data_IF_326754188436
#
_entry.id   IF_326754188436
#
_cell.length_a   1.000
_cell.length_b   1.000
_cell.length_c   1.000
_cell.angle_alpha   90.00
_cell.angle_beta   90.00
_cell.angle_gamma   90.00
#
_symmetry.space_group_name_H-M   'P 1'
#
loop_
_entity.id
_entity.type
_entity.pdbx_description
1 polymer ?
#
# COMPACT_ATOMS: atom_id res chain seq x y z
N UNK A 1 13.93 -11.43 6.69
CA UNK A 1 12.67 -11.58 7.73
C UNK A 1 11.57 -11.40 6.26
N UNK A 2 10.35 -12.14 6.25
CA UNK A 2 9.43 -12.68 5.50
C UNK A 2 8.04 -11.64 6.21
N UNK A 3 7.87 -10.38 5.93
CA UNK A 3 6.60 -10.17 6.52
C UNK A 3 5.51 -10.66 6.01
N UNK A 4 5.74 -11.36 4.56
CA UNK A 4 4.45 -11.72 4.00
C UNK A 4 5.15 -13.31 3.27
N UNK A 5 3.98 -14.12 2.83
CA UNK A 5 4.26 -15.12 2.23
C UNK A 5 5.45 -15.41 1.01
N UNK A 6 6.21 -16.59 0.56
CA UNK A 6 6.65 -15.99 -0.29
C UNK A 6 6.21 -16.40 -1.65
N UNK A 7 5.31 -16.71 -1.50
CA UNK A 7 4.85 -17.35 -3.13
C UNK A 7 4.29 -15.23 -3.45
N UNK A 8 4.68 -15.49 -4.64
CA UNK A 8 4.30 -13.96 -5.40
C UNK A 8 2.91 -13.82 -5.14
N UNK A 9 2.74 -12.23 -4.85
CA UNK A 9 1.05 -12.14 -5.78
C UNK A 9 0.70 -12.01 -7.07
N UNK A 10 -0.33 -12.97 -6.61
CA UNK A 10 -1.09 -12.91 -8.25
C UNK A 10 -0.97 -11.27 -8.86
N UNK A 11 -0.91 -11.72 -9.88
CA UNK A 11 -1.45 -9.90 -10.60
C UNK A 11 -2.68 -10.00 -10.77
N UNK A 12 -2.98 -8.34 -11.21
CA UNK A 12 -4.08 -7.91 -11.29
C UNK A 12 -4.84 -8.68 -12.42
N UNK A 13 -6.22 -8.89 -12.49
CA UNK A 13 -7.07 -9.44 -13.51
C UNK A 13 -6.62 -9.06 -14.79
N UNK A 14 -6.01 -9.85 -15.44
CA UNK A 14 -5.61 -9.15 -17.22
C UNK A 14 -4.49 -8.44 -17.37
N UNK A 15 -3.89 -8.21 -16.24
CA UNK A 15 -2.51 -7.53 -16.64
C UNK A 15 -1.45 -8.41 -16.46
N UNK A 16 -0.41 -7.86 -17.29
CA UNK A 16 0.84 -8.44 -17.62
C UNK A 16 1.48 -8.02 -16.55
N UNK A 17 3.20 -8.60 -16.45
CA UNK A 17 3.87 -8.16 -15.90
C UNK A 17 4.52 -6.74 -16.08
N UNK A 18 4.35 -6.56 -17.21
CA UNK A 18 5.04 -5.05 -17.83
C UNK A 18 3.95 -3.96 -17.56
N UNK A 19 2.77 -4.28 -17.96
CA UNK A 19 1.88 -3.54 -17.56
C UNK A 19 1.55 -3.39 -16.03
N UNK A 20 1.89 -3.99 -15.55
CA UNK A 20 1.84 -3.87 -13.55
C UNK A 20 2.71 -2.71 -13.55
N UNK A 21 3.72 -3.04 -14.20
CA UNK A 21 5.20 -1.91 -13.58
C UNK A 21 4.58 -0.47 -14.28
N UNK A 22 4.06 -0.48 -15.32
CA UNK A 22 3.57 1.18 -15.76
C UNK A 22 2.28 1.46 -14.68
N UNK A 23 1.49 0.52 -14.01
CA UNK A 23 1.11 1.36 -13.36
C UNK A 23 1.73 2.16 -12.24
N UNK A 24 0.17 3.13 -11.97
CA UNK A 24 0.73 4.52 -10.91
C UNK A 24 0.33 4.12 -9.79
N UNK A 25 0.71 3.60 -8.36
CA UNK A 25 -0.35 3.84 -7.49
C UNK A 25 -0.62 5.32 -6.94
N UNK A 26 -1.31 5.17 -6.32
CA UNK A 26 -2.53 6.11 -5.89
C UNK A 26 -2.90 5.97 -4.45
N UNK A 27 -2.60 7.15 -3.60
CA UNK A 27 -2.99 6.67 -2.09
C UNK A 27 -4.47 6.91 -2.21
N UNK A 28 -5.28 5.91 -1.50
CA UNK A 28 -6.70 6.23 -1.13
C UNK A 28 -6.96 7.85 -0.45
N UNK A 29 -7.76 8.68 -0.88
CA UNK A 29 -8.29 9.55 0.20
C UNK A 29 -8.45 9.60 1.57
N UNK A 30 -9.41 8.39 2.18
CA UNK A 30 -10.10 8.17 3.35
C UNK A 30 -8.78 7.38 3.87
N UNK A 31 -7.52 7.61 3.50
CA UNK A 31 -6.73 7.31 4.73
C UNK A 31 -5.92 8.41 5.12
N UNK A 32 -4.97 8.39 6.56
CA UNK A 32 -4.90 9.23 7.28
C UNK A 32 -2.99 8.71 7.94
N UNK A 33 -2.43 9.68 7.58
CA UNK A 33 -1.15 8.83 7.84
C UNK A 33 -0.34 9.95 8.78
N UNK A 34 0.13 9.45 9.60
CA UNK A 34 0.99 10.12 10.86
C UNK A 34 2.84 9.38 10.73
N UNK A 35 3.66 10.11 10.36
CA UNK A 35 4.83 9.86 10.90
C UNK A 35 5.48 10.13 12.13
N UNK A 36 6.25 8.96 12.63
CA UNK A 36 6.31 8.96 14.47
C UNK A 36 7.73 9.50 14.23
N UNK A 37 8.03 10.02 15.42
CA UNK A 37 9.81 10.77 15.92
C UNK A 37 10.65 10.00 14.88
N UNK A 38 10.56 9.08 15.01
CA UNK A 38 11.48 7.30 14.59
C UNK A 38 11.68 7.47 12.70
N UNK A 39 11.10 8.56 12.05
CA UNK A 39 10.90 8.68 10.48
C UNK A 39 9.57 7.31 10.16
N UNK A 40 9.24 6.64 11.00
CA UNK A 40 7.92 5.63 10.31
C UNK A 40 6.74 5.90 10.23
N UNK A 41 6.29 5.68 9.34
CA UNK A 41 4.91 5.84 9.11
C UNK A 41 3.94 5.27 9.50
N UNK A 42 2.85 5.29 10.16
CA UNK A 42 1.55 4.51 10.32
C UNK A 42 0.76 5.65 9.41
N UNK A 43 0.09 4.18 8.96
CA UNK A 43 -1.07 4.53 8.09
C UNK A 43 -2.42 4.36 8.91
N UNK A 44 -3.57 5.13 8.40
CA UNK A 44 -4.63 4.67 9.31
C UNK A 44 -5.39 4.67 8.08
N UNK A 45 -6.38 3.55 8.25
CA UNK A 45 -7.28 3.16 6.80
C UNK A 45 -8.65 2.53 7.30
N UNK A 46 -9.57 2.76 6.55
CA UNK A 46 -10.80 2.38 7.07
C UNK A 46 -11.14 0.65 6.86
N UNK A 47 -11.39 0.17 8.06
CA UNK A 47 -11.72 -1.42 7.80
C UNK A 47 -12.75 -1.49 6.64
N UNK A 48 -12.70 -2.77 5.91
CA UNK A 48 -13.62 -2.75 4.72
C UNK A 48 -15.16 -3.32 5.28
N UNK A 49 -16.28 -3.11 5.02
CA UNK A 49 -17.46 -3.56 5.83
C UNK A 49 -18.39 -4.04 4.61
N UNK A 50 -19.10 -5.24 4.86
CA UNK A 50 -20.05 -5.08 4.19
C UNK A 50 -21.17 -4.70 3.66
N UNK A 51 -21.91 -4.39 2.99
CA UNK A 51 -22.84 -3.33 2.70
C UNK A 51 -24.01 -3.66 4.27
N UNK A 52 -23.89 -4.91 4.41
CA UNK A 52 -25.17 -5.37 5.69
C UNK A 52 -24.76 -4.69 6.81
N UNK A 53 -23.27 -4.49 7.13
CA UNK A 53 -22.93 -4.16 7.79
C UNK A 53 -22.79 -2.49 8.72
N UNK A 54 -22.17 -2.23 7.02
CA UNK A 54 -22.48 -0.70 7.09
C UNK A 54 -23.75 0.25 6.94
N UNK A 55 -24.82 -0.78 6.69
CA UNK A 55 -26.04 -0.05 7.09
C UNK A 55 -26.26 -0.50 8.88
N UNK A 56 -26.19 -1.38 8.81
CA UNK A 56 -26.40 -1.70 10.48
C UNK A 56 -25.32 -0.78 11.11
N UNK A 57 -24.13 -0.48 11.28
CA UNK A 57 -23.04 0.04 11.56
C UNK A 57 -23.66 1.72 12.45
N UNK A 58 -24.28 2.17 10.96
CA UNK A 58 -24.63 3.30 10.66
C UNK A 58 -26.19 3.70 11.09
N UNK A 59 -26.89 2.70 11.90
CA UNK A 59 -27.91 2.88 12.03
C UNK A 59 -27.83 3.07 13.87
N UNK A 60 -26.82 2.40 13.99
CA UNK A 60 -26.68 2.22 15.95
C UNK A 60 -25.13 3.21 16.39
N UNK A 61 -24.66 3.63 15.41
CA UNK A 61 -23.38 4.60 15.66
C UNK A 61 -23.66 5.88 15.36
N UNK A 62 -23.56 7.07 16.63
CA UNK A 62 -24.45 7.89 16.84
C UNK A 62 -23.12 8.76 16.07
N UNK A 63 -21.65 8.80 16.81
CA UNK A 63 -21.12 9.22 15.78
C UNK A 63 -20.66 9.12 14.19
N UNK A 64 -20.05 9.78 13.58
CA UNK A 64 -19.80 9.63 12.13
C UNK A 64 -19.01 9.07 11.97
N UNK A 65 -17.98 8.33 12.97
CA UNK A 65 -16.75 7.78 12.92
C UNK A 65 -16.56 6.05 12.50
N UNK A 66 -16.22 5.76 11.26
CA UNK A 66 -16.38 4.10 11.42
C UNK A 66 -14.72 3.47 11.99
N UNK A 67 -14.78 2.37 12.14
CA UNK A 67 -13.98 1.73 12.39
C UNK A 67 -12.94 1.25 11.39
N UNK A 68 -11.60 1.99 11.96
CA UNK A 68 -10.44 2.08 11.32
C UNK A 68 -9.09 0.60 11.78
N UNK A 69 -8.08 0.91 11.10
CA UNK A 69 -7.06 -0.04 11.33
C UNK A 69 -6.12 1.24 11.24
N UNK A 70 -4.88 0.61 12.23
CA UNK A 70 -3.61 1.03 11.89
C UNK A 70 -2.75 0.36 11.62
N UNK A 71 -1.47 0.87 10.29
CA UNK A 71 -0.45 -0.11 10.04
C UNK A 71 0.40 0.73 9.81
N UNK A 72 1.61 -0.29 11.03
CA UNK A 72 3.22 1.00 10.77
C UNK A 72 4.11 0.22 10.26
N UNK A 73 4.57 0.96 9.18
CA UNK A 73 5.36 0.54 8.16
C UNK A 73 6.71 1.09 8.68
N UNK A 74 7.58 -0.37 8.58
CA UNK A 74 8.89 -0.30 8.56
C UNK A 74 9.97 0.88 7.76
N UNK A 75 11.23 1.07 8.37
CA UNK A 75 12.21 2.04 7.90
C UNK A 75 11.71 2.00 6.05
N UNK A 76 11.84 0.71 5.42
CA UNK A 76 11.84 0.44 4.39
C UNK A 76 10.43 0.23 3.71
N UNK A 77 9.45 -0.16 4.27
CA UNK A 77 8.06 0.29 3.68
C UNK A 77 7.73 1.58 3.87
N UNK A 78 8.38 2.36 4.80
CA UNK A 78 8.11 4.08 4.97
C UNK A 78 8.53 4.74 3.57
N UNK A 79 9.96 3.95 3.22
CA UNK A 79 10.49 4.92 2.17
C UNK A 79 10.21 4.70 0.91
N UNK A 80 9.47 3.35 0.68
CA UNK A 80 8.44 3.13 -0.70
C UNK A 80 7.69 4.01 -0.48
N UNK A 81 6.68 4.01 0.75
CA UNK A 81 5.38 5.14 0.98
C UNK A 81 5.67 6.23 0.23
N UNK A 82 6.80 7.06 0.72
CA UNK A 82 7.09 8.16 0.58
C UNK A 82 7.40 8.40 -1.32
N UNK A 83 7.45 7.71 -1.21
CA UNK A 83 7.72 7.62 -3.06
C UNK A 83 6.81 7.31 -3.96
N UNK A 84 5.41 7.21 -3.34
CA UNK A 84 3.69 6.95 -3.97
C UNK A 84 3.16 8.80 -4.15
N UNK A 85 3.90 9.20 -4.86
CA UNK A 85 3.26 10.31 -4.96
C UNK A 85 1.73 10.95 -5.81
N UNK A 86 1.23 9.40 -6.84
CA UNK A 86 0.53 9.81 -7.88
C UNK A 86 0.76 10.19 -9.29
N UNK A 87 2.16 10.13 -9.13
CA UNK A 87 2.70 10.31 -10.28
C UNK A 87 3.99 9.44 -10.84
N UNK A 88 4.57 8.70 -10.34
CA UNK A 88 5.39 7.72 -10.37
C UNK A 88 5.11 6.26 -10.76
N UNK A 89 5.01 6.10 -11.33
CA UNK A 89 4.80 4.65 -11.62
C UNK A 89 5.36 3.57 -10.92
N UNK A 90 5.54 2.56 -11.40
CA UNK A 90 5.74 1.30 -10.34
C UNK A 90 7.47 0.47 -10.49
N UNK A 91 7.41 0.95 -12.09
CA UNK A 91 9.08 0.66 -12.18
C UNK A 91 9.76 1.74 -12.06
N UNK A 92 9.46 3.08 -11.74
CA UNK A 92 10.61 3.90 -11.06
C UNK A 92 10.63 4.25 -9.62
N UNK A 93 9.39 3.54 -9.31
CA UNK A 93 9.84 3.26 -7.77
C UNK A 93 10.70 2.20 -8.01
N UNK A 94 10.72 1.40 -8.29
CA UNK A 94 11.64 -0.28 -7.88
C UNK A 94 13.04 0.52 -8.59
N UNK A 95 13.10 1.46 -9.20
CA UNK A 95 14.28 2.01 -9.77
C UNK A 95 15.15 2.67 -8.71
N UNK A 96 14.48 3.57 -7.90
CA UNK A 96 14.86 4.52 -7.16
C UNK A 96 15.14 3.60 -5.50
N UNK A 97 14.19 2.49 -5.75
CA UNK A 97 14.13 1.53 -3.87
C UNK A 97 16.09 0.88 -4.46
N UNK A 98 15.90 0.27 -5.62
CA UNK A 98 16.93 -0.09 -6.02
C UNK A 98 18.43 0.39 -5.65
N UNK A 99 18.34 1.88 -6.21
CA UNK A 99 19.82 2.69 -6.21
C UNK A 99 19.69 3.21 -4.23
N UNK A 100 18.52 3.08 -3.69
CA UNK A 100 18.75 3.38 -2.77
C UNK A 100 19.39 3.00 -1.58
N UNK A 101 18.89 1.24 -1.85
CA UNK A 101 19.58 0.41 -0.86
C UNK A 101 20.93 -0.50 -1.83
N UNK A 102 21.11 0.16 -2.48
CA UNK A 102 22.39 -0.93 -3.48
C UNK A 102 21.89 -2.07 -3.52
N UNK A 103 20.49 -2.46 -4.09
CA UNK A 103 20.34 -3.98 -4.45
C UNK A 103 19.93 -4.08 -6.23
N UNK A 104 19.70 -5.39 -6.45
CA UNK A 104 18.76 -5.33 -7.57
C UNK A 104 18.12 -5.13 -8.10
N UNK A 105 18.28 -4.98 -9.61
CA UNK A 105 16.52 -4.32 -9.87
C UNK A 105 15.50 -5.46 -9.52
N UNK A 106 16.00 -7.20 -10.00
CA UNK A 106 15.41 -8.12 -9.53
C UNK A 106 14.65 -7.96 -7.74
N UNK A 107 15.63 -7.61 -7.29
CA UNK A 107 15.84 -7.51 -5.64
C UNK A 107 14.33 -6.97 -5.00
N UNK A 108 14.79 -5.61 -5.45
CA UNK A 108 13.99 -4.71 -5.68
C UNK A 108 12.51 -4.81 -6.33
N UNK A 109 12.38 -5.31 -7.35
CA UNK A 109 10.90 -5.18 -7.92
C UNK A 109 10.35 -6.08 -6.95
N UNK A 110 10.77 -7.35 -6.30
CA UNK A 110 10.28 -8.54 -5.27
C UNK A 110 9.62 -7.76 -4.49
N UNK A 111 10.30 -7.04 -3.21
CA UNK A 111 10.23 -6.40 -2.19
C UNK A 111 9.13 -5.15 -2.65
N UNK A 112 9.22 -4.21 -3.56
CA UNK A 112 8.43 -3.12 -4.34
C UNK A 112 6.77 -3.97 -4.33
N UNK A 113 6.83 -4.69 -4.99
CA UNK A 113 5.58 -4.96 -5.69
C UNK A 113 4.85 -6.24 -5.08
N UNK A 114 5.36 -6.34 -3.50
CA UNK A 114 5.16 -6.94 -2.40
C UNK A 114 4.07 -6.20 -1.72
N UNK A 115 5.08 -5.18 -1.42
CA UNK A 115 4.66 -4.15 -0.39
C UNK A 115 3.30 -3.42 -0.93
N UNK A 116 3.50 -3.18 -2.08
CA UNK A 116 2.53 -2.14 -3.17
C UNK A 116 1.23 -3.66 -3.29
N UNK A 117 1.55 -4.65 -3.14
CA UNK A 117 0.32 -5.56 -3.60
C UNK A 117 -0.25 -5.51 -2.28
N UNK A 118 0.18 -5.62 -0.62
CA UNK A 118 0.00 -5.27 0.32
C UNK A 118 -0.79 -4.45 0.86
N UNK A 119 -0.46 -3.24 0.24
CA UNK A 119 -1.20 -1.88 0.19
C UNK A 119 -2.44 -2.27 -0.38
N UNK A 120 -2.59 -2.50 -1.42
CA UNK A 120 -3.80 -2.50 -2.36
C UNK A 120 -4.71 -3.25 -1.77
N UNK A 121 -4.81 -4.54 -1.27
CA UNK A 121 -5.16 -5.42 -0.75
C UNK A 121 -5.78 -5.07 0.88
N UNK A 122 -5.53 -4.32 1.34
CA UNK A 122 -5.66 -3.08 2.45
C UNK A 122 -6.88 -1.99 1.91
N UNK A 123 -6.61 -1.96 0.55
CA UNK A 123 -7.41 -0.25 0.04
C UNK A 123 -6.80 0.47 0.63
N UNK A 124 -5.73 0.47 0.81
CA UNK A 124 -4.75 1.93 1.01
C UNK A 124 -4.17 2.75 -0.09
N UNK A 125 -4.00 1.43 -0.93
CA UNK A 125 -3.81 2.34 -2.56
C UNK A 125 -4.77 2.08 -3.53
N UNK A 126 -4.76 2.48 -4.84
CA UNK A 126 -5.17 1.59 -5.91
C UNK A 126 -4.11 2.25 -7.23
N UNK A 127 -3.97 1.11 -7.89
CA UNK A 127 -3.46 1.45 -8.90
C UNK A 127 -4.00 2.11 -10.08
N UNK A 128 -3.48 2.82 -10.94
CA UNK A 128 -4.21 3.60 -12.33
C UNK A 128 -3.13 3.45 -13.27
#
# INVERSE_FOLDING_TARGET
>A
MKLFRSKSPPAPSGLSRQEALQCTPVVNSSVAVQELDSGEIVVEYPLPMKPFFLSLFRRFQQSQEFPTKKLQLDAMGSNVWREIDGNRNVSRIINRFADHYHITIQEAEKSVTTFLFELGRRGIIAMR
#
